data_IF_153814058865
#
_entry.id   IF_153814058865
#
_cell.length_a   1.000
_cell.length_b   1.000
_cell.length_c   1.000
_cell.angle_alpha   90.00
_cell.angle_beta   90.00
_cell.angle_gamma   90.00
#
_symmetry.space_group_name_H-M   'P 1'
#
loop_
_entity.id
_entity.type
_entity.pdbx_description
1 polymer ?
#
# COMPACT_ATOMS: atom_id res chain seq x y z
N UNK A 1 7.39 5.94 21.50
CA UNK A 1 6.75 5.81 19.91
C UNK A 1 6.73 6.68 19.18
N UNK A 2 7.89 6.72 18.50
CA UNK A 2 8.51 7.98 17.37
C UNK A 2 7.96 8.86 17.51
N UNK A 3 7.34 9.95 18.63
CA UNK A 3 7.26 11.37 18.70
C UNK A 3 8.55 12.02 18.72
N UNK A 4 9.79 11.48 19.57
CA UNK A 4 10.93 12.52 19.40
C UNK A 4 11.69 12.51 18.00
N UNK A 5 11.26 11.80 17.02
CA UNK A 5 11.68 11.73 16.03
C UNK A 5 11.20 13.52 15.14
N UNK A 6 10.08 13.79 15.76
CA UNK A 6 9.49 15.23 15.07
C UNK A 6 10.36 16.15 15.37
N UNK A 7 11.22 16.19 16.39
CA UNK A 7 12.42 17.09 16.27
C UNK A 7 13.13 16.93 15.43
N UNK A 8 13.62 16.19 14.59
CA UNK A 8 14.34 16.36 13.44
C UNK A 8 13.86 17.10 12.08
N UNK A 9 12.44 17.16 12.85
CA UNK A 9 11.47 18.42 11.05
C UNK A 9 11.37 19.26 12.23
N UNK A 10 12.02 19.95 13.21
CA UNK A 10 12.01 21.17 13.93
C UNK A 10 10.12 21.48 14.06
N UNK A 11 9.56 20.51 14.47
CA UNK A 11 7.92 20.52 14.16
C UNK A 11 7.56 20.48 15.97
N UNK A 12 6.95 21.06 16.91
CA UNK A 12 6.13 20.81 18.07
C UNK A 12 4.96 20.42 17.72
N UNK A 13 4.63 19.61 18.49
CA UNK A 13 3.51 18.24 18.63
C UNK A 13 2.61 19.14 19.79
N UNK A 14 1.17 19.76 19.90
CA UNK A 14 0.65 20.01 20.34
C UNK A 14 -0.47 19.01 21.15
N UNK A 15 -0.84 17.61 19.95
CA UNK A 15 -1.38 16.83 21.07
C UNK A 15 -1.36 15.51 19.79
N UNK A 16 -1.42 14.26 20.51
CA UNK A 16 -0.93 13.19 19.13
C UNK A 16 -1.95 12.12 19.79
N UNK A 17 -2.46 11.58 18.68
CA UNK A 17 -3.56 10.21 18.71
C UNK A 17 -3.26 9.41 18.15
N UNK A 18 -3.68 7.94 17.90
CA UNK A 18 -3.50 6.63 17.86
C UNK A 18 -4.55 6.42 16.82
N UNK A 19 -4.13 5.95 15.73
CA UNK A 19 -5.04 5.51 14.37
C UNK A 19 -4.33 3.85 13.56
N UNK A 20 -4.50 3.45 13.03
CA UNK A 20 -4.58 2.28 12.48
C UNK A 20 -2.65 2.04 11.92
N UNK A 21 -1.84 1.70 13.20
CA UNK A 21 -0.69 1.97 12.76
C UNK A 21 0.23 3.08 12.47
N UNK A 22 -0.32 4.21 13.06
CA UNK A 22 -0.11 5.81 13.07
C UNK A 22 -0.01 6.13 14.03
N UNK A 23 0.32 7.45 14.39
CA UNK A 23 -0.03 8.80 15.17
C UNK A 23 -0.61 10.16 14.80
N UNK A 24 -1.72 10.20 14.41
CA UNK A 24 -1.99 11.86 14.14
C UNK A 24 -1.45 12.68 15.09
N UNK A 25 -0.98 13.47 14.18
CA UNK A 25 0.28 14.51 15.53
C UNK A 25 -0.60 15.98 14.91
N UNK A 26 -1.33 16.97 16.18
CA UNK A 26 -1.43 17.93 15.90
C UNK A 26 -0.69 18.85 15.96
N UNK A 27 -0.48 19.92 14.85
CA UNK A 27 0.92 21.21 15.47
C UNK A 27 0.21 22.56 14.76
N UNK A 28 1.08 23.38 14.66
CA UNK A 28 1.15 24.85 14.37
C UNK A 28 0.75 24.69 12.79
N UNK A 29 1.68 23.61 12.11
CA UNK A 29 1.50 24.09 10.78
C UNK A 29 0.47 22.91 10.50
N UNK A 30 -0.38 22.55 10.82
CA UNK A 30 -1.91 21.47 10.53
C UNK A 30 -1.65 20.45 10.99
N UNK A 31 -2.39 19.22 10.51
CA UNK A 31 -2.27 17.73 11.13
C UNK A 31 -1.42 16.74 10.28
N UNK A 32 -0.07 16.34 11.01
CA UNK A 32 0.36 14.97 10.53
C UNK A 32 0.36 13.66 10.78
N UNK A 33 0.70 12.82 10.06
CA UNK A 33 0.46 11.45 9.86
C UNK A 33 2.26 11.13 10.55
N UNK A 34 2.55 10.32 11.45
CA UNK A 34 3.79 9.42 12.15
C UNK A 34 3.53 8.57 11.90
N UNK A 35 4.12 7.37 10.81
CA UNK A 35 4.22 6.16 11.04
C UNK A 35 5.34 5.48 10.72
N UNK A 36 5.75 3.89 11.35
CA UNK A 36 6.73 3.67 11.25
C UNK A 36 6.88 3.02 9.64
N UNK A 37 8.21 2.88 9.25
CA UNK A 37 8.38 2.78 7.81
C UNK A 37 9.18 1.17 7.57
N UNK A 38 8.30 0.67 6.89
CA UNK A 38 9.17 -0.97 6.34
C UNK A 38 9.25 -0.96 4.83
N UNK A 39 9.78 -0.21 4.03
CA UNK A 39 10.04 -0.14 2.56
C UNK A 39 11.45 0.05 2.44
N UNK A 40 11.71 0.53 1.13
CA UNK A 40 12.55 0.62 0.31
C UNK A 40 12.39 2.28 0.40
N UNK A 41 13.76 2.91 0.53
CA UNK A 41 13.54 4.30 0.17
C UNK A 41 13.35 4.70 -0.62
N UNK A 42 14.44 3.87 -1.98
CA UNK A 42 14.02 4.43 -2.85
C UNK A 42 12.86 4.36 -3.59
N UNK A 43 12.08 3.10 -3.55
CA UNK A 43 10.92 3.46 -3.65
C UNK A 43 9.46 4.30 -2.84
N UNK A 44 10.44 4.92 -1.89
CA UNK A 44 9.36 5.77 -0.95
C UNK A 44 9.97 7.36 -1.75
N UNK A 45 10.94 7.61 -2.41
CA UNK A 45 11.34 8.65 -3.31
C UNK A 45 10.38 8.74 -4.49
N UNK A 46 10.38 7.62 -5.47
CA UNK A 46 9.45 7.79 -6.01
C UNK A 46 7.83 7.59 -6.23
N UNK A 47 7.69 7.14 -4.75
CA UNK A 47 6.45 7.47 -4.13
C UNK A 47 6.00 8.93 -4.19
N UNK A 48 6.72 9.55 -3.88
CA UNK A 48 7.16 10.95 -2.74
C UNK A 48 6.88 11.90 -4.23
N UNK A 49 7.60 11.47 -5.28
CA UNK A 49 7.59 12.11 -6.38
C UNK A 49 5.93 12.38 -7.45
N UNK A 50 5.68 10.73 -7.42
CA UNK A 50 3.77 10.75 -7.80
C UNK A 50 3.25 11.74 -7.11
N UNK A 51 3.00 11.75 -5.62
CA UNK A 51 2.68 12.37 -4.95
C UNK A 51 2.48 13.58 -4.96
N UNK A 52 3.82 14.09 -5.16
CA UNK A 52 3.87 15.71 -5.65
C UNK A 52 2.98 16.02 -6.76
N UNK A 53 3.69 15.29 -8.10
CA UNK A 53 2.84 15.24 -9.52
C UNK A 53 1.50 15.32 -9.01
N UNK A 54 0.62 14.86 -8.49
CA UNK A 54 -0.60 14.80 -7.83
C UNK A 54 -1.14 15.68 -7.34
N UNK A 55 -0.26 16.15 -6.91
CA UNK A 55 -0.39 17.47 -5.84
C UNK A 55 -0.84 19.00 -6.57
N UNK A 56 0.09 18.72 -7.66
CA UNK A 56 0.68 19.78 -8.68
C UNK A 56 -0.56 19.86 -9.60
N UNK A 57 -1.62 18.58 -9.70
CA UNK A 57 -2.59 18.77 -10.60
C UNK A 57 -4.21 18.79 -9.81
N UNK A 58 -3.67 19.29 -8.57
CA UNK A 58 -4.68 19.94 -7.89
C UNK A 58 -5.52 18.80 -6.89
N UNK A 59 -4.93 17.16 -7.25
CA UNK A 59 -5.29 15.92 -6.61
C UNK A 59 -4.90 15.96 -4.84
N UNK A 60 -6.01 16.28 -4.01
CA UNK A 60 -5.81 16.03 -2.65
C UNK A 60 -5.01 14.82 -2.08
N UNK A 61 -3.79 15.03 -1.71
CA UNK A 61 -3.29 13.80 -1.40
C UNK A 61 -2.26 14.22 -0.44
N UNK A 62 -2.00 13.03 0.67
CA UNK A 62 -1.03 13.29 1.68
C UNK A 62 0.15 13.11 1.69
N UNK A 63 1.37 14.23 1.29
CA UNK A 63 2.93 14.07 0.84
C UNK A 63 3.64 13.80 1.90
N UNK A 64 4.45 13.05 1.55
CA UNK A 64 6.01 12.90 2.45
C UNK A 64 6.57 14.42 2.72
N UNK A 65 6.69 14.64 4.11
CA UNK A 65 7.82 15.51 4.58
C UNK A 65 8.99 15.46 4.74
N UNK A 66 9.99 16.06 4.45
CA UNK A 66 10.98 15.69 4.37
C UNK A 66 11.90 16.54 5.64
N UNK A 67 12.89 16.02 6.76
CA UNK A 67 13.36 16.72 7.57
C UNK A 67 13.97 17.51 7.46
N UNK A 68 14.98 18.11 8.58
CA UNK A 68 15.59 19.15 8.80
C UNK A 68 17.12 18.83 7.40
N UNK A 69 17.13 17.63 7.30
CA UNK A 69 18.75 16.89 6.28
C UNK A 69 18.34 16.55 4.87
N UNK A 70 16.74 17.12 4.52
CA UNK A 70 16.36 16.81 2.99
C UNK A 70 16.06 15.22 3.51
N UNK A 71 15.96 14.14 4.43
CA UNK A 71 15.26 13.18 3.89
C UNK A 71 13.70 12.44 4.42
N UNK A 72 13.16 11.79 3.83
CA UNK A 72 11.99 11.29 4.09
C UNK A 72 11.68 10.16 5.27
N UNK A 73 12.87 10.00 5.84
CA UNK A 73 12.99 8.78 6.65
C UNK A 73 13.93 9.33 7.61
N UNK A 74 13.17 9.25 9.26
CA UNK A 74 14.14 9.63 10.35
C UNK A 74 13.95 8.32 11.12
N UNK A 75 14.99 8.24 11.72
CA UNK A 75 15.07 7.15 13.11
C UNK A 75 14.99 7.72 14.52
N UNK A 76 14.15 6.88 15.18
CA UNK A 76 14.21 7.44 16.63
C UNK A 76 15.75 6.95 17.68
N UNK A 77 15.79 7.18 18.51
CA UNK A 77 16.77 6.24 19.20
C UNK A 77 16.64 4.81 19.63
N UNK A 78 15.75 4.19 19.11
CA UNK A 78 16.07 2.45 19.66
C UNK A 78 16.59 2.27 17.94
N UNK A 79 16.84 3.08 16.46
CA UNK A 79 16.63 3.01 15.02
C UNK A 79 15.81 2.52 14.40
N UNK A 80 14.56 2.85 15.05
CA UNK A 80 13.26 2.81 14.36
C UNK A 80 13.00 3.67 13.62
N UNK A 81 13.05 3.02 11.74
CA UNK A 81 12.24 4.29 11.25
C UNK A 81 11.36 4.87 10.94
N UNK A 82 11.20 5.80 10.73
CA UNK A 82 9.61 6.70 10.51
C UNK A 82 9.60 7.62 9.11
N UNK A 83 8.18 7.47 9.05
CA UNK A 83 7.96 9.27 7.94
C UNK A 83 6.89 9.53 7.98
N UNK A 84 6.72 10.88 7.80
CA UNK A 84 6.13 11.86 8.11
C UNK A 84 5.60 12.59 7.14
N UNK A 85 3.97 12.74 6.93
CA UNK A 85 2.97 13.10 5.85
C UNK A 85 1.96 14.34 6.29
N UNK A 86 1.92 14.52 5.31
CA UNK A 86 0.25 15.89 5.68
C UNK A 86 -0.65 15.01 6.15
N UNK A 87 -1.57 15.28 6.90
CA UNK A 87 -2.62 14.39 6.57
C UNK A 87 -4.13 15.44 6.56
N UNK A 88 -4.62 15.12 5.22
CA UNK A 88 -5.68 15.63 4.76
C UNK A 88 -6.67 15.29 6.11
N UNK A 89 -8.08 16.20 6.77
CA UNK A 89 -9.18 16.10 7.34
C UNK A 89 -10.01 15.99 6.53
N UNK A 90 -11.22 14.92 7.00
CA UNK A 90 -12.30 14.93 6.02
C UNK A 90 -12.90 13.36 6.35
N UNK A 91 -14.48 13.06 6.45
CA UNK A 91 -14.76 11.88 6.48
C UNK A 91 -14.65 10.73 5.38
N UNK A 92 -15.10 9.33 5.77
CA UNK A 92 -15.11 8.69 4.81
C UNK A 92 -15.94 9.07 3.89
N UNK A 93 -16.11 8.16 3.02
CA UNK A 93 -16.96 8.10 1.82
C UNK A 93 -18.04 7.25 2.18
N UNK A 94 -19.43 7.84 2.05
CA UNK A 94 -20.60 6.75 2.52
C UNK A 94 -20.99 5.93 1.63
N UNK A 95 -20.87 4.46 1.79
CA UNK A 95 -20.71 3.46 0.66
C UNK A 95 -22.58 3.06 0.34
N UNK A 96 -23.49 3.99 1.45
CA UNK A 96 -24.59 4.24 0.58
C UNK A 96 -25.40 5.52 -0.09
N UNK A 97 -24.36 6.80 -0.08
CA UNK A 97 -24.32 7.47 -1.02
C UNK A 97 -24.21 7.32 -2.24
N UNK A 98 -25.30 7.88 -2.99
CA UNK A 98 -25.01 7.80 -4.02
C UNK A 98 -23.84 8.87 -4.81
N UNK A 99 -24.58 9.72 -4.24
CA UNK A 99 -23.02 11.16 -4.25
C UNK A 99 -21.71 10.49 -3.92
N UNK A 100 -22.18 10.87 -3.06
CA UNK A 100 -20.40 9.69 -2.53
C UNK A 100 -19.49 9.05 -3.47
N UNK A 101 -20.35 8.12 -3.81
CA UNK A 101 -19.64 6.79 -4.79
C UNK A 101 -19.76 7.60 -6.07
N UNK A 102 -20.19 8.33 -6.77
CA UNK A 102 -20.00 9.08 -7.79
C UNK A 102 -19.18 9.83 -8.07
N UNK A 103 -18.56 10.79 -6.81
CA UNK A 103 -17.96 11.67 -6.66
C UNK A 103 -16.13 10.82 -6.20
N UNK A 104 -16.05 9.99 -5.80
CA UNK A 104 -15.03 8.65 -5.53
C UNK A 104 -14.97 8.17 -6.75
N UNK A 105 -15.85 7.62 -7.60
CA UNK A 105 -15.28 7.30 -9.35
C UNK A 105 -14.54 8.14 -9.77
N UNK A 106 -15.13 9.71 -9.96
CA UNK A 106 -14.71 10.83 -10.55
C UNK A 106 -13.16 11.20 -10.08
N UNK A 107 -13.10 11.40 -8.65
CA UNK A 107 -11.69 11.10 -7.69
C UNK A 107 -10.43 10.46 -9.03
N UNK A 108 -10.89 9.02 -8.38
CA UNK A 108 -10.18 7.98 -9.28
C UNK A 108 -9.38 7.61 -10.61
N UNK A 109 -10.67 8.41 -11.78
CA UNK A 109 -10.71 8.69 -12.91
C UNK A 109 -9.59 9.64 -12.96
N UNK A 110 -9.72 10.86 -12.13
CA UNK A 110 -8.73 12.21 -12.25
C UNK A 110 -7.15 11.41 -11.60
N UNK A 111 -7.28 10.44 -10.47
CA UNK A 111 -6.02 10.16 -10.01
C UNK A 111 -5.38 9.05 -11.62
N UNK A 112 -5.61 8.52 -12.11
CA UNK A 112 -5.60 7.51 -12.93
C UNK A 112 -5.28 8.45 -13.92
N UNK A 113 -5.77 9.45 -14.55
CA UNK A 113 -5.13 10.45 -15.71
C UNK A 113 -4.15 10.70 -15.50
N UNK A 114 -3.50 11.40 -14.35
CA UNK A 114 -2.42 11.99 -13.74
C UNK A 114 -1.36 10.90 -13.29
N UNK A 115 -1.29 9.63 -13.01
CA UNK A 115 -0.17 8.45 -12.66
C UNK A 115 0.18 7.79 -13.53
N UNK A 116 1.04 8.41 -14.36
CA UNK A 116 1.72 8.35 -15.33
C UNK A 116 3.13 8.99 -15.70
N UNK A 117 4.15 7.86 -15.34
CA UNK A 117 5.43 8.54 -15.18
C UNK A 117 6.14 7.61 -15.39
N UNK A 118 7.62 7.80 -16.20
CA UNK A 118 8.49 6.64 -16.21
C UNK A 118 8.88 5.60 -15.09
N UNK A 119 9.20 4.66 -15.03
CA UNK A 119 9.11 3.39 -13.93
C UNK A 119 10.24 2.83 -13.91
N UNK A 120 11.02 2.71 -12.89
CA UNK A 120 12.37 1.55 -13.30
C UNK A 120 11.83 0.18 -13.17
N UNK A 121 12.05 -0.78 -13.47
CA UNK A 121 11.90 -1.76 -13.84
C UNK A 121 11.98 -2.43 -11.95
N UNK A 122 12.83 -1.53 -11.34
CA UNK A 122 12.77 -2.20 -9.70
C UNK A 122 11.84 -2.13 -9.08
N UNK A 123 10.74 -0.95 -9.67
CA UNK A 123 9.32 -0.59 -8.88
C UNK A 123 8.31 -1.42 -9.59
N UNK A 124 8.21 -2.03 -10.29
CA UNK A 124 7.21 -2.75 -10.71
C UNK A 124 6.57 -4.03 -9.96
N UNK A 125 5.67 -4.04 -9.62
CA UNK A 125 5.19 -5.12 -9.00
C UNK A 125 5.60 -6.35 -10.20
N UNK A 126 4.95 -7.96 -8.80
CA UNK A 126 5.45 -8.98 -9.36
C UNK A 126 3.71 -9.62 -10.12
N UNK A 127 3.80 -10.02 -11.33
CA UNK A 127 2.80 -9.95 -12.16
C UNK A 127 1.51 -10.61 -11.33
N UNK A 128 0.44 -10.85 -11.34
CA UNK A 128 -0.67 -11.02 -10.57
C UNK A 128 -0.47 -12.69 -11.36
N UNK A 129 -0.27 -13.33 -12.03
CA UNK A 129 0.46 -14.91 -12.29
C UNK A 129 1.26 -15.14 -11.63
N UNK A 130 2.76 -14.45 -11.00
CA UNK A 130 3.25 -15.02 -10.21
C UNK A 130 2.80 -14.94 -8.88
N UNK A 131 2.10 -14.03 -8.65
CA UNK A 131 1.26 -14.03 -7.11
C UNK A 131 0.38 -15.02 -6.78
N UNK A 132 -0.21 -15.33 -8.07
CA UNK A 132 -1.47 -16.94 -8.00
C UNK A 132 -0.66 -18.07 -8.03
N UNK A 133 0.68 -17.92 -8.34
CA UNK A 133 1.74 -19.42 -8.57
C UNK A 133 2.12 -19.23 -6.82
N UNK A 134 2.83 -18.03 -6.53
CA UNK A 134 3.24 -17.92 -5.09
C UNK A 134 1.98 -18.09 -4.20
N UNK A 135 0.84 -17.70 -3.96
CA UNK A 135 -0.07 -18.24 -2.96
C UNK A 135 -0.70 -19.85 -3.62
N UNK A 136 -0.76 -20.13 -4.32
CA UNK A 136 -1.15 -21.41 -4.68
C UNK A 136 0.07 -22.38 -3.56
N UNK A 137 1.37 -21.92 -3.69
CA UNK A 137 1.99 -22.84 -3.11
C UNK A 137 2.08 -22.55 -1.87
N UNK A 138 2.03 -21.71 -1.15
CA UNK A 138 1.80 -21.34 0.45
C UNK A 138 0.62 -21.44 0.83
N UNK A 139 -0.24 -22.33 0.34
CA UNK A 139 -1.31 -22.77 0.55
C UNK A 139 -1.11 -24.22 0.43
N UNK A 140 -0.39 -24.80 -0.22
CA UNK A 140 -0.55 -26.20 -0.46
C UNK A 140 0.92 -26.81 0.75
N UNK A 141 1.67 -25.91 0.96
CA UNK A 141 2.73 -26.35 1.78
C UNK A 141 1.97 -25.87 3.71
N UNK A 142 1.13 -24.82 3.56
CA UNK A 142 0.43 -24.59 4.74
C UNK A 142 -0.51 -26.08 4.88
N UNK A 143 -1.55 -26.70 3.91
CA UNK A 143 -2.47 -28.04 3.71
C UNK A 143 -0.92 -28.94 4.14
N UNK A 144 -0.21 -29.24 3.27
CA UNK A 144 0.65 -30.59 4.09
C UNK A 144 1.30 -30.49 5.40
N UNK A 145 1.99 -28.87 5.86
CA UNK A 145 1.65 -29.03 7.56
C UNK A 145 0.53 -29.39 8.74
N UNK A 146 -0.46 -28.63 7.86
CA UNK A 146 -1.29 -28.98 9.35
C UNK A 146 -1.86 -30.97 8.77
N UNK A 147 -1.67 -31.39 8.07
CA UNK A 147 -1.89 -32.79 7.32
C UNK A 147 -1.26 -33.05 8.37
N UNK A 148 0.59 -32.85 8.14
CA UNK A 148 1.52 -33.63 9.10
C UNK A 148 1.66 -33.86 10.51
N UNK A 149 0.72 -32.18 11.17
CA UNK A 149 1.42 -32.18 12.51
C UNK A 149 0.32 -33.02 12.65
N UNK A 150 -0.99 -32.93 11.88
CA UNK A 150 -2.53 -33.34 12.81
C UNK A 150 -3.27 -32.66 13.13
N UNK A 151 -4.72 -32.33 12.47
CA UNK A 151 -5.45 -31.58 12.41
C UNK A 151 -6.21 -31.57 13.82
N UNK A 152 -5.73 -30.64 15.08
CA UNK A 152 -5.72 -30.48 16.36
C UNK A 152 -7.29 -29.22 16.46
N UNK A 153 -7.10 -28.29 15.66
CA UNK A 153 -8.36 -27.38 16.09
C UNK A 153 -9.20 -26.78 15.33
N UNK A 154 -10.28 -26.74 15.27
CA UNK A 154 -11.44 -26.19 14.77
C UNK A 154 -11.22 -26.07 13.29
N UNK A 155 -10.40 -24.74 13.53
CA UNK A 155 -10.00 -24.02 12.05
C UNK A 155 -9.32 -24.50 11.18
N UNK A 156 -8.49 -25.87 11.52
CA UNK A 156 -7.61 -26.40 11.18
C UNK A 156 -7.85 -27.88 10.32
N UNK A 157 -9.20 -28.55 10.65
CA UNK A 157 -10.25 -29.31 10.36
C UNK A 157 -10.91 -28.86 9.33
N UNK A 158 -11.20 -27.34 9.34
CA UNK A 158 -12.17 -26.65 8.42
C UNK A 158 -11.55 -26.69 7.65
N UNK A 159 -10.34 -25.57 7.77
CA UNK A 159 -9.06 -25.54 6.04
C UNK A 159 -9.23 -26.65 5.34
N UNK A 160 -8.95 -27.82 5.84
CA UNK A 160 -8.66 -29.15 5.14
C UNK A 160 -9.94 -29.54 4.73
N UNK A 161 -10.74 -29.49 5.13
CA UNK A 161 -12.21 -29.70 4.55
C UNK A 161 -12.40 -29.09 3.27
N UNK A 162 -12.05 -27.33 3.01
CA UNK A 162 -12.52 -26.51 2.10
C UNK A 162 -11.01 -26.49 1.03
N UNK A 163 -9.87 -26.39 1.63
CA UNK A 163 -8.66 -26.23 1.10
C UNK A 163 -8.47 -26.37 -0.45
N UNK A 164 -9.11 -27.57 -0.65
CA UNK A 164 -8.89 -28.66 -1.92
C UNK A 164 -9.53 -27.84 -3.21
N UNK A 165 -11.08 -27.29 -2.67
CA UNK A 165 -11.49 -26.71 -3.57
C UNK A 165 -10.98 -25.23 -3.98
N UNK A 166 -10.44 -24.50 -2.90
CA UNK A 166 -9.93 -22.91 -3.36
C UNK A 166 -8.55 -23.28 -4.20
N UNK A 167 -7.72 -23.91 -3.65
CA UNK A 167 -6.81 -24.58 -4.55
C UNK A 167 -6.62 -24.88 -5.63
N UNK A 168 -8.01 -25.62 -6.59
CA UNK A 168 -9.01 -25.97 -7.33
C UNK A 168 -8.69 -24.80 -8.52
N UNK A 169 -9.56 -23.55 -7.86
CA UNK A 169 -9.98 -22.38 -8.02
C UNK A 169 -8.93 -21.61 -8.67
N UNK A 170 -7.99 -21.59 -7.58
CA UNK A 170 -6.83 -20.83 -7.92
C UNK A 170 -5.54 -20.94 -8.59
N UNK A 171 -5.73 -22.59 -9.03
CA UNK A 171 -5.15 -23.42 -10.04
C UNK A 171 -5.43 -22.42 -11.53
N UNK A 172 -7.01 -22.73 -11.67
CA UNK A 172 -8.26 -22.63 -13.28
C UNK A 172 -7.89 -21.15 -13.00
N UNK A 173 -7.44 -20.37 -12.30
CA UNK A 173 -7.47 -18.21 -12.65
C UNK A 173 -6.19 -18.75 -13.58
N UNK A 174 -5.14 -19.35 -12.31
CA UNK A 174 -3.55 -18.83 -13.16
C UNK A 174 -3.44 -19.29 -14.55
N UNK A 175 -4.10 -20.46 -14.76
CA UNK A 175 -4.12 -21.36 -16.23
C UNK A 175 -4.97 -20.43 -17.34
N UNK A 176 -5.90 -19.83 -16.76
CA UNK A 176 -6.76 -18.74 -17.55
C UNK A 176 -5.94 -17.40 -17.84
N UNK A 177 -5.55 -17.10 -16.29
CA UNK A 177 -4.95 -15.68 -16.51
C UNK A 177 -3.28 -15.93 -17.61
N UNK A 178 -2.60 -16.94 -17.73
CA UNK A 178 -1.45 -17.43 -18.46
C UNK A 178 -1.97 -17.52 -19.79
N UNK A 179 -3.02 -17.89 -20.33
CA UNK A 179 -3.68 -18.29 -21.49
C UNK A 179 -4.16 -16.46 -22.23
N UNK A 180 -4.31 -15.48 -21.01
CA UNK A 180 -4.70 -14.27 -21.80
C UNK A 180 -3.62 -13.51 -22.20
N UNK A 181 -4.21 -12.38 -22.48
CA UNK A 181 -3.75 -11.41 -23.07
C UNK A 181 -2.77 -10.49 -21.89
N UNK A 182 -2.92 -10.85 -20.79
CA UNK A 182 -2.50 -10.01 -19.47
C UNK A 182 -1.23 -9.71 -19.40
N UNK A 183 -0.34 -10.43 -19.71
CA UNK A 183 1.03 -10.02 -19.73
C UNK A 183 1.44 -8.95 -20.76
N UNK A 184 1.20 -8.73 -21.97
CA UNK A 184 1.30 -8.04 -23.12
C UNK A 184 0.61 -6.71 -22.70
N UNK A 185 -0.59 -6.61 -22.12
CA UNK A 185 -1.34 -5.94 -21.34
C UNK A 185 -0.63 -5.03 -20.54
N UNK A 186 0.23 -5.64 -19.40
CA UNK A 186 0.81 -5.57 -18.66
C UNK A 186 2.46 -4.43 -19.07
N UNK A 187 2.66 -5.41 -20.03
CA UNK A 187 3.81 -4.90 -20.87
C UNK A 187 3.99 -3.47 -21.52
N UNK A 188 2.69 -3.63 -21.84
CA UNK A 188 2.21 -2.08 -22.48
C UNK A 188 1.83 -1.28 -21.68
N UNK A 189 1.35 -1.31 -20.44
CA UNK A 189 1.06 -0.68 -19.63
C UNK A 189 2.84 0.01 -18.45
N UNK A 190 3.24 -0.93 -18.59
CA UNK A 190 4.76 -0.23 -18.06
C UNK A 190 5.25 0.78 -19.34
N UNK A 191 5.76 0.48 -20.52
CA UNK A 191 6.02 1.23 -21.55
C UNK A 191 5.63 2.80 -21.82
N UNK A 192 4.70 2.53 -21.49
CA UNK A 192 3.61 3.78 -21.65
C UNK A 192 3.63 4.60 -20.08
N UNK A 193 4.43 3.95 -18.94
CA UNK A 193 4.50 4.70 -18.01
C UNK A 193 3.61 4.82 -17.18
N UNK A 194 2.45 4.00 -16.96
CA UNK A 194 0.69 3.63 -16.51
C UNK A 194 1.43 3.17 -15.00
N UNK A 195 1.08 3.38 -14.14
CA UNK A 195 1.47 3.35 -12.45
C UNK A 195 -0.22 3.17 -11.98
N UNK A 196 -0.32 2.04 -10.95
CA UNK A 196 -1.28 1.67 -10.32
C UNK A 196 -0.88 2.11 -8.90
N UNK A 197 -2.12 2.11 -8.00
CA UNK A 197 -2.07 2.40 -6.81
C UNK A 197 -2.49 1.38 -5.76
#
# INVERSE_FOLDING_TARGET
YGLSTLTQYGIEVKSSSRTRGALVCRTEQGILLLREFHGSEKKLLFQQEVLKKLSQEGCLVDTYIENQEGSLVTRDKDNIPYTLQNWNEGRECDTKSREDIIRSVQILARVHKFMNMPVEKAYMARSLADEYARHNQEIRKIRKFIRQKGASARFEKEFLGSVQWFLEKGEKALEMLVKSDYEKLRDKAGEEGLLCH
#
